data_IF_975260301936
#
_entry.id   IF_975260301936
#
_cell.length_a   1.000
_cell.length_b   1.000
_cell.length_c   1.000
_cell.angle_alpha   90.00
_cell.angle_beta   90.00
_cell.angle_gamma   90.00
#
_symmetry.space_group_name_H-M   'P 1'
#
loop_
_entity.id
_entity.type
_entity.pdbx_description
1 polymer ?
#
# COMPACT_ATOMS: atom_id res chain seq x y z
N UNK A 1 3.43 12.90 -17.43
CA UNK A 1 4.70 12.53 -16.55
C UNK A 1 4.48 11.15 -16.19
N UNK A 2 5.21 10.22 -15.73
CA UNK A 2 5.01 8.97 -15.52
C UNK A 2 6.06 9.13 -13.76
N UNK A 3 5.54 8.77 -12.96
CA UNK A 3 5.87 8.28 -11.67
C UNK A 3 6.53 6.88 -11.47
N UNK A 4 8.05 7.08 -11.14
CA UNK A 4 8.45 5.43 -10.93
C UNK A 4 7.92 4.93 -9.98
N UNK A 5 6.85 5.02 -8.76
CA UNK A 5 6.15 4.54 -8.25
C UNK A 5 5.19 5.31 -7.72
N UNK A 6 3.86 4.51 -6.87
CA UNK A 6 2.79 5.36 -6.58
C UNK A 6 3.22 6.53 -5.38
N UNK A 7 4.81 6.61 -5.01
CA UNK A 7 4.71 7.62 -3.89
C UNK A 7 5.27 8.41 -4.82
N UNK A 8 5.77 8.72 -5.61
CA UNK A 8 6.36 10.03 -6.57
C UNK A 8 5.09 10.27 -7.15
N UNK A 9 3.88 9.20 -7.56
CA UNK A 9 2.94 9.61 -8.53
C UNK A 9 2.22 10.44 -7.61
N UNK A 10 2.07 10.28 -6.24
CA UNK A 10 1.26 10.96 -5.37
C UNK A 10 1.97 12.58 -4.99
N UNK A 11 3.13 12.55 -5.18
CA UNK A 11 4.03 13.58 -4.74
C UNK A 11 3.74 14.99 -6.27
N UNK A 12 3.69 14.39 -7.58
CA UNK A 12 2.88 14.84 -8.72
C UNK A 12 1.69 15.79 -8.32
N UNK A 13 0.87 15.00 -7.80
CA UNK A 13 -0.42 15.50 -7.88
C UNK A 13 -0.75 16.69 -6.60
N UNK A 14 0.33 16.29 -5.16
CA UNK A 14 0.39 17.07 -4.68
C UNK A 14 1.15 18.44 -4.77
N UNK A 15 1.49 18.80 -5.51
CA UNK A 15 2.30 19.76 -5.96
C UNK A 15 2.05 20.31 -7.63
N UNK A 16 0.87 19.92 -7.83
CA UNK A 16 0.08 20.45 -9.29
C UNK A 16 0.48 19.80 -10.23
N UNK A 17 1.91 19.44 -10.08
CA UNK A 17 2.74 18.67 -11.33
C UNK A 17 1.72 17.92 -12.62
N UNK A 18 1.02 17.39 -11.89
CA UNK A 18 -0.58 16.45 -12.47
C UNK A 18 -1.73 16.88 -11.99
N UNK A 19 -2.89 16.69 -12.24
CA UNK A 19 -4.08 17.43 -12.25
C UNK A 19 -4.69 16.59 -11.47
N UNK A 20 -4.47 14.72 -12.16
CA UNK A 20 -5.13 13.77 -11.87
C UNK A 20 -3.77 12.63 -11.12
N UNK A 21 -3.86 12.07 -10.00
CA UNK A 21 -3.15 10.71 -10.23
C UNK A 21 -3.92 9.68 -9.45
N UNK A 22 -3.17 8.25 -10.26
CA UNK A 22 -3.76 6.76 -9.67
C UNK A 22 -2.88 6.25 -8.79
N UNK A 23 -3.60 6.54 -7.64
CA UNK A 23 -2.06 5.71 -6.75
C UNK A 23 -3.31 4.98 -5.18
N UNK A 24 -2.43 4.37 -4.58
CA UNK A 24 -3.43 3.36 -3.34
C UNK A 24 -4.05 4.18 -2.39
N UNK A 25 -5.29 3.22 -2.26
CA UNK A 25 -5.80 4.51 -0.79
C UNK A 25 -5.27 4.51 0.53
N UNK A 26 -4.63 3.38 0.58
CA UNK A 26 -3.46 3.75 1.99
C UNK A 26 -2.81 5.16 1.69
N UNK A 27 -2.63 5.83 0.84
CA UNK A 27 -1.85 7.61 0.70
C UNK A 27 -2.92 8.31 0.63
N UNK A 28 -3.91 8.15 0.08
CA UNK A 28 -4.87 9.13 0.29
C UNK A 28 -5.38 9.43 1.46
N UNK A 29 -5.54 8.38 2.83
CA UNK A 29 -6.69 8.33 3.80
C UNK A 29 -5.85 9.41 4.84
N UNK A 30 -6.57 10.41 4.57
CA UNK A 30 -5.66 11.60 5.63
C UNK A 30 -5.49 12.99 4.81
N UNK A 31 -5.38 12.50 3.55
CA UNK A 31 -4.68 13.68 2.78
C UNK A 31 -6.01 14.44 2.02
N UNK A 32 -5.33 15.61 1.26
CA UNK A 32 -6.19 16.73 0.68
C UNK A 32 -6.62 16.19 -0.90
N UNK A 33 -7.94 16.92 -1.07
CA UNK A 33 -8.40 16.64 -2.70
C UNK A 33 -9.64 15.75 -2.33
N UNK A 34 -10.20 15.29 -3.85
CA UNK A 34 -11.42 14.58 -4.23
C UNK A 34 -10.53 13.19 -4.50
N UNK A 35 -11.37 12.02 -4.07
CA UNK A 35 -10.76 10.71 -3.93
C UNK A 35 -11.98 10.17 -4.52
N UNK A 36 -11.65 9.24 -6.01
CA UNK A 36 -12.72 8.59 -6.27
C UNK A 36 -12.17 7.08 -6.37
N UNK A 37 -12.91 6.17 -5.90
CA UNK A 37 -12.31 4.80 -5.94
C UNK A 37 -12.72 4.20 -7.15
N UNK A 38 -11.89 3.22 -7.26
CA UNK A 38 -11.78 2.49 -8.99
C UNK A 38 -12.62 1.17 -8.30
N UNK A 39 -13.97 1.00 -8.88
CA UNK A 39 -14.41 -0.42 -8.57
C UNK A 39 -14.04 -1.60 -8.87
N UNK A 40 -14.01 -2.76 -8.18
CA UNK A 40 -13.13 -3.90 -8.21
C UNK A 40 -13.14 -4.45 -9.24
N UNK A 41 -14.11 -4.42 -10.49
CA UNK A 41 -14.16 -5.01 -11.76
C UNK A 41 -13.45 -4.14 -12.65
N UNK A 42 -12.90 -3.16 -12.34
CA UNK A 42 -12.45 -2.57 -13.69
C UNK A 42 -10.90 -2.31 -13.67
N UNK A 43 -10.33 -3.60 -12.85
CA UNK A 43 -9.33 -3.81 -11.93
C UNK A 43 -8.85 -5.40 -12.14
N UNK A 44 -7.52 -6.27 -12.05
CA UNK A 44 -7.01 -7.15 -11.50
C UNK A 44 -7.26 -6.87 -9.84
N UNK A 45 -7.73 -8.06 -8.80
CA UNK A 45 -7.08 -7.91 -7.64
C UNK A 45 -5.37 -7.72 -7.50
N UNK A 46 -5.33 -6.62 -6.45
CA UNK A 46 -3.96 -6.20 -6.10
C UNK A 46 -3.20 -6.50 -5.14
N UNK A 47 -2.80 -8.32 -5.02
CA UNK A 47 -2.10 -8.97 -4.10
C UNK A 47 -1.04 -8.50 -3.51
N UNK A 48 -0.78 -8.17 -2.46
CA UNK A 48 0.06 -8.21 -1.32
C UNK A 48 1.03 -9.12 -0.76
N UNK A 49 2.07 -9.35 -1.17
CA UNK A 49 3.25 -10.46 -0.64
C UNK A 49 4.20 -9.90 0.13
N UNK A 50 4.82 -10.83 1.02
CA UNK A 50 5.50 -10.86 2.36
C UNK A 50 6.41 -12.33 2.09
N UNK A 51 7.93 -12.31 2.08
CA UNK A 51 8.30 -13.23 2.30
C UNK A 51 9.98 -12.68 3.13
N UNK A 52 10.36 -13.82 3.78
CA UNK A 52 11.73 -13.71 4.17
C UNK A 52 12.91 -14.26 3.22
N UNK A 53 14.32 -13.51 2.91
CA UNK A 53 14.99 -13.98 2.27
C UNK A 53 15.33 -14.87 2.38
N UNK A 54 16.08 -16.01 1.81
CA UNK A 54 16.39 -17.27 2.34
C UNK A 54 18.08 -17.01 3.18
N UNK A 55 19.00 -16.28 2.16
CA UNK A 55 20.23 -15.90 3.09
C UNK A 55 19.96 -14.65 3.85
N UNK A 56 19.02 -14.93 4.54
CA UNK A 56 19.37 -13.58 5.83
C UNK A 56 19.93 -14.18 7.10
N UNK A 57 20.81 -13.54 7.15
CA UNK A 57 21.02 -13.70 8.84
C UNK A 57 20.87 -13.09 9.73
N UNK A 58 19.35 -12.29 9.54
CA UNK A 58 18.01 -12.47 10.52
C UNK A 58 16.97 -13.00 10.17
N UNK A 59 16.97 -14.54 9.88
CA UNK A 59 15.57 -15.33 10.11
C UNK A 59 15.02 -14.78 10.80
N UNK A 60 15.12 -15.24 12.05
CA UNK A 60 14.30 -15.47 13.74
C UNK A 60 13.31 -13.56 13.55
N UNK A 61 14.55 -12.76 13.27
CA UNK A 61 13.81 -11.22 13.58
C UNK A 61 12.70 -11.06 12.60
N UNK A 62 13.07 -11.89 11.31
CA UNK A 62 12.11 -11.70 10.13
C UNK A 62 11.06 -12.56 10.22
N UNK A 63 11.08 -13.55 10.83
CA UNK A 63 10.06 -13.95 10.94
C UNK A 63 9.05 -13.38 12.46
N UNK A 64 9.59 -12.86 13.23
CA UNK A 64 8.47 -12.78 14.62
C UNK A 64 8.18 -10.86 13.71
N UNK A 65 8.51 -10.10 12.55
CA UNK A 65 8.12 -9.42 12.04
C UNK A 65 6.86 -9.48 11.22
N UNK A 66 7.17 -10.83 10.29
CA UNK A 66 6.07 -11.31 9.84
C UNK A 66 4.81 -12.11 10.53
N UNK A 67 5.33 -12.67 11.48
CA UNK A 67 4.04 -13.19 12.75
C UNK A 67 3.31 -11.70 13.33
N UNK A 68 4.09 -10.68 13.48
CA UNK A 68 3.53 -9.42 13.86
C UNK A 68 2.57 -8.94 12.39
N UNK A 69 3.04 -8.87 11.43
CA UNK A 69 1.87 -8.23 10.22
C UNK A 69 0.86 -8.97 10.34
N UNK A 70 0.85 -10.52 10.74
CA UNK A 70 -0.11 -11.40 10.24
C UNK A 70 -0.79 -11.36 11.39
N UNK A 71 -0.49 -11.00 12.26
CA UNK A 71 -1.46 -11.16 13.57
C UNK A 71 -2.61 -10.07 13.71
N UNK A 72 -3.70 -10.16 14.33
CA UNK A 72 -4.36 -9.36 14.65
C UNK A 72 -4.54 -7.77 14.60
N UNK A 73 -3.13 -7.61 15.41
CA UNK A 73 -3.38 -6.19 15.52
C UNK A 73 -2.93 -6.01 14.13
N UNK A 74 -1.92 -6.00 13.60
CA UNK A 74 -1.25 -6.46 11.71
C UNK A 74 -2.17 -6.23 11.25
N UNK A 75 -2.97 -6.93 10.53
CA UNK A 75 -4.17 -7.02 10.42
C UNK A 75 -5.30 -5.61 10.47
N UNK A 76 -5.68 -5.54 11.49
CA UNK A 76 -6.78 -4.05 12.13
C UNK A 76 -5.85 -3.14 11.67
N UNK A 77 -4.34 -3.00 11.74
CA UNK A 77 -3.92 -1.57 11.08
C UNK A 77 -3.56 -1.34 9.52
N UNK A 78 -3.36 -2.85 8.86
CA UNK A 78 -3.82 -2.97 7.03
C UNK A 78 -5.17 -2.41 7.02
N UNK A 79 -6.05 -2.80 7.38
CA UNK A 79 -7.39 -2.81 7.39
C UNK A 79 -8.06 -1.24 7.49
N UNK A 80 -7.28 -0.78 8.74
CA UNK A 80 -7.66 0.62 8.99
C UNK A 80 -6.69 1.72 7.81
N UNK A 81 -5.97 0.92 7.19
CA UNK A 81 -5.24 2.11 5.76
C UNK A 81 -6.33 1.44 4.63
N UNK A 82 -6.51 0.70 4.56
CA UNK A 82 -7.88 0.17 3.62
C UNK A 82 -7.23 -1.00 2.60
N UNK A 83 -6.29 -1.30 3.20
CA UNK A 83 -5.86 -2.76 2.74
C UNK A 83 -7.04 -4.36 3.00
N UNK A 84 -7.08 -5.14 2.20
CA UNK A 84 -8.13 -6.23 2.46
C UNK A 84 -7.93 -7.76 3.22
N UNK A 85 -8.26 -8.17 3.70
CA UNK A 85 -7.36 -9.72 3.99
C UNK A 85 -8.36 -9.93 3.31
N UNK A 86 -7.28 -11.22 2.52
CA UNK A 86 -8.28 -12.42 1.61
C UNK A 86 -8.96 -13.65 2.58
#
# INVERSE_FOLDING_TARGET
MYGQNVTQTKQYAATGNAEVAFISLALVKGGEGQVIEVGEDLHKPIDQAMAVTKDSNKQQAAQRFLDFVLSAEGQALLEHYGYEKK
#
